data_IF_746377750328
#
_entry.id   IF_746377750328
#
_cell.length_a   1.000
_cell.length_b   1.000
_cell.length_c   1.000
_cell.angle_alpha   90.00
_cell.angle_beta   90.00
_cell.angle_gamma   90.00
#
_symmetry.space_group_name_H-M   'P 1'
#
loop_
_entity.id
_entity.type
_entity.pdbx_description
1 polymer ?
#
# COMPACT_ATOMS: atom_id res chain seq x y z
N UNK A 1 -5.56 -5.51 -7.66
CA UNK A 1 -6.03 -5.62 -6.06
C UNK A 1 -5.40 -3.91 -5.69
N UNK A 2 -6.16 -3.11 -5.22
CA UNK A 2 -5.76 -1.69 -5.13
C UNK A 2 -6.03 -1.80 -3.46
N UNK A 3 -4.69 -1.61 -2.56
CA UNK A 3 -4.33 -1.34 -1.69
C UNK A 3 -3.32 -1.23 -0.72
N UNK A 4 -3.40 -0.40 0.04
CA UNK A 4 -1.57 -0.07 0.38
C UNK A 4 -1.38 -0.41 2.09
N UNK A 5 -0.18 -1.13 2.65
CA UNK A 5 0.20 -1.16 3.37
C UNK A 5 1.23 -0.33 3.28
N UNK A 6 1.49 0.71 4.17
CA UNK A 6 3.12 1.40 4.88
C UNK A 6 3.52 0.78 6.01
N UNK A 7 4.47 0.09 6.25
CA UNK A 7 5.42 -0.51 7.65
C UNK A 7 6.26 0.61 8.01
N UNK A 8 6.38 0.78 9.10
CA UNK A 8 7.56 1.62 9.61
C UNK A 8 8.19 1.35 11.20
N UNK A 9 9.29 0.94 11.25
CA UNK A 9 9.88 1.10 11.91
C UNK A 9 11.44 1.65 12.66
N UNK A 10 11.29 2.16 13.88
CA UNK A 10 12.80 3.01 14.72
C UNK A 10 13.86 1.49 14.77
N UNK A 11 15.25 1.95 14.59
CA UNK A 11 16.29 1.76 14.90
C UNK A 11 16.79 1.06 16.10
N UNK A 12 16.22 2.20 17.09
CA UNK A 12 16.43 2.56 17.88
C UNK A 12 15.89 1.58 18.97
N UNK A 13 14.78 1.03 18.66
CA UNK A 13 13.72 -0.11 19.31
C UNK A 13 14.39 -1.68 19.27
N UNK A 14 14.90 -1.76 17.64
CA UNK A 14 15.64 -2.90 17.34
C UNK A 14 17.25 -3.25 18.11
N UNK A 15 17.87 -1.99 18.50
CA UNK A 15 18.56 -2.25 18.85
C UNK A 15 19.07 -2.70 20.77
N UNK A 16 18.04 -1.79 21.22
CA UNK A 16 17.25 -2.54 22.45
C UNK A 16 17.01 -4.39 22.73
N UNK A 17 16.07 -4.19 21.79
CA UNK A 17 15.51 -6.02 21.50
C UNK A 17 16.72 -6.96 20.65
N UNK A 18 17.75 -6.51 20.01
CA UNK A 18 18.51 -7.21 19.62
C UNK A 18 19.65 -7.43 20.54
N UNK A 19 19.98 -6.05 22.10
CA UNK A 19 20.81 -7.05 22.78
C UNK A 19 20.08 -7.49 23.93
N UNK A 20 18.63 -7.89 23.82
CA UNK A 20 17.83 -8.77 25.06
C UNK A 20 18.33 -10.33 24.38
N UNK A 21 18.45 -10.57 22.63
CA UNK A 21 18.26 -11.42 21.50
C UNK A 21 19.96 -11.98 21.77
N UNK A 22 21.01 -11.13 21.47
CA UNK A 22 21.98 -11.70 21.84
C UNK A 22 23.18 -12.35 22.75
N UNK A 23 22.17 -12.71 23.80
CA UNK A 23 22.99 -13.60 25.04
C UNK A 23 22.71 -14.52 24.31
N UNK A 24 22.46 -15.18 23.09
CA UNK A 24 22.76 -16.43 22.64
C UNK A 24 23.07 -16.79 21.39
N UNK A 25 24.15 -16.47 21.28
CA UNK A 25 24.78 -17.19 19.84
C UNK A 25 25.14 -16.54 18.66
N UNK A 26 26.71 -16.49 18.15
CA UNK A 26 27.42 -16.72 17.02
C UNK A 26 27.44 -15.40 16.04
N UNK A 27 28.33 -14.70 16.06
CA UNK A 27 28.23 -13.53 15.19
C UNK A 27 29.12 -14.17 13.68
N UNK A 28 28.28 -14.17 12.51
CA UNK A 28 28.37 -14.04 11.20
C UNK A 28 28.92 -12.80 10.91
N UNK A 29 30.18 -11.94 10.26
CA UNK A 29 29.90 -11.01 8.96
C UNK A 29 29.61 -11.19 7.97
N UNK A 30 28.39 -10.25 7.26
CA UNK A 30 28.59 -10.18 6.09
C UNK A 30 28.28 -9.15 5.08
N UNK A 31 29.43 -9.27 4.14
CA UNK A 31 29.91 -8.04 3.31
C UNK A 31 28.48 -7.38 2.18
N UNK A 32 28.07 -6.75 2.41
CA UNK A 32 26.74 -6.31 1.68
C UNK A 32 27.54 -5.08 0.48
N UNK A 33 27.39 -5.57 -0.40
CA UNK A 33 27.97 -5.23 -1.86
C UNK A 33 26.71 -4.02 -1.92
N UNK A 34 27.19 -2.65 -3.04
CA UNK A 34 25.85 -1.48 -3.84
C UNK A 34 24.82 -1.76 -4.47
N UNK A 35 24.62 -3.37 -4.42
CA UNK A 35 23.43 -4.04 -5.51
C UNK A 35 22.40 -3.71 -4.43
N UNK A 36 21.35 -3.39 -4.66
CA UNK A 36 19.85 -2.89 -4.01
C UNK A 36 19.42 -4.81 -3.96
N UNK A 37 19.67 -5.24 -2.65
CA UNK A 37 19.12 -6.54 -2.38
C UNK A 37 17.45 -6.42 -2.75
N UNK A 38 17.74 -7.26 -3.51
CA UNK A 38 15.72 -7.41 -4.49
C UNK A 38 15.41 -8.81 -3.57
N UNK A 39 14.20 -9.17 -3.38
CA UNK A 39 13.89 -10.36 -2.62
C UNK A 39 13.80 -11.80 -3.84
N UNK A 40 14.23 -11.50 -4.86
CA UNK A 40 14.76 -12.50 -5.63
C UNK A 40 15.68 -12.92 -5.70
N UNK A 41 16.94 -12.25 -4.98
CA UNK A 41 17.87 -12.70 -4.56
C UNK A 41 18.23 -13.59 -3.36
N UNK A 42 16.86 -14.08 -2.62
CA UNK A 42 16.50 -14.69 -0.93
C UNK A 42 16.00 -15.94 -1.84
N UNK A 43 16.05 -15.76 -3.12
CA UNK A 43 15.03 -17.16 -3.72
C UNK A 43 16.13 -18.52 -3.66
N UNK A 44 17.19 -18.39 -3.25
CA UNK A 44 17.72 -19.34 -3.46
C UNK A 44 17.55 -20.25 -2.55
N UNK A 45 17.80 -21.55 -2.43
CA UNK A 45 17.33 -23.14 -1.34
C UNK A 45 17.28 -22.67 -0.25
N UNK A 46 16.60 -21.73 0.04
CA UNK A 46 15.50 -21.03 1.53
C UNK A 46 14.54 -21.43 1.45
N UNK A 47 13.48 -22.14 2.26
CA UNK A 47 11.98 -22.43 2.25
C UNK A 47 11.66 -21.18 2.70
N UNK A 48 10.63 -21.25 2.62
CA UNK A 48 9.54 -20.38 3.55
C UNK A 48 9.44 -20.84 4.60
N UNK A 49 9.18 -19.72 5.49
CA UNK A 49 9.04 -18.37 5.79
C UNK A 49 10.34 -17.84 5.57
N UNK A 50 11.59 -18.42 5.70
CA UNK A 50 13.21 -17.79 6.46
C UNK A 50 13.50 -16.85 5.42
N UNK A 51 13.39 -16.87 3.96
CA UNK A 51 14.02 -16.10 2.95
C UNK A 51 13.18 -14.67 3.34
N UNK A 52 11.63 -14.53 3.47
CA UNK A 52 11.01 -13.16 3.83
C UNK A 52 11.17 -12.59 4.73
N UNK A 53 11.87 -13.40 6.19
CA UNK A 53 12.06 -13.04 7.04
C UNK A 53 13.86 -12.46 7.03
N UNK A 54 14.29 -12.83 6.73
CA UNK A 54 16.42 -12.83 6.37
C UNK A 54 15.66 -11.56 5.34
N UNK A 55 14.98 -11.10 4.29
CA UNK A 55 14.81 -10.38 3.36
C UNK A 55 14.62 -9.00 4.14
N UNK A 56 13.47 -9.39 5.15
CA UNK A 56 12.89 -7.97 6.15
C UNK A 56 13.82 -7.72 6.58
N UNK A 57 14.46 -8.48 7.86
CA UNK A 57 16.06 -7.53 8.63
C UNK A 57 17.59 -7.06 7.49
N UNK A 58 17.23 -7.49 6.29
CA UNK A 58 18.28 -7.28 5.71
C UNK A 58 17.67 -5.46 5.16
N UNK A 59 16.78 -5.55 4.86
CA UNK A 59 16.32 -3.93 4.75
C UNK A 59 16.80 -3.06 6.04
N UNK A 60 16.81 -3.98 7.26
CA UNK A 60 16.38 -3.24 8.66
C UNK A 60 18.35 -2.72 8.59
N UNK A 61 19.00 -3.73 7.87
CA UNK A 61 20.49 -3.45 8.69
C UNK A 61 20.68 -2.35 7.26
N UNK A 62 20.25 -2.28 6.02
CA UNK A 62 20.75 -1.43 5.09
C UNK A 62 21.35 0.23 5.93
N UNK A 63 22.16 0.14 5.81
CA UNK A 63 23.15 1.75 6.18
C UNK A 63 22.69 2.93 5.52
N UNK A 64 22.35 2.43 4.29
CA UNK A 64 21.64 3.74 3.07
C UNK A 64 20.07 4.38 4.02
N UNK A 65 19.69 3.44 4.81
CA UNK A 65 17.58 3.59 5.03
C UNK A 65 18.10 4.61 6.29
N UNK A 66 18.78 5.18 6.74
CA UNK A 66 18.82 5.86 7.90
C UNK A 66 18.00 5.45 9.42
N UNK A 67 17.70 5.78 10.26
CA UNK A 67 17.72 5.38 11.51
C UNK A 67 15.65 4.94 11.41
N UNK A 68 15.16 4.99 10.09
CA UNK A 68 13.81 4.65 10.25
C UNK A 68 13.99 3.80 8.72
N UNK A 69 12.96 2.40 8.99
CA UNK A 69 12.59 1.66 7.74
C UNK A 69 11.55 1.98 7.44
N UNK A 70 11.19 2.09 6.43
CA UNK A 70 10.07 1.49 5.67
C UNK A 70 9.40 0.85 4.66
N UNK A 71 8.03 0.37 4.32
CA UNK A 71 8.35 -0.14 2.61
C UNK A 71 7.20 -0.35 2.61
N UNK A 72 6.80 0.01 0.84
CA UNK A 72 4.98 -0.45 0.61
C UNK A 72 4.79 -1.87 0.25
N UNK A 73 3.88 -2.17 0.74
CA UNK A 73 3.16 -3.44 0.33
C UNK A 73 1.68 -3.57 -0.02
N UNK A 74 1.21 -3.94 -1.30
CA UNK A 74 0.34 -4.11 -2.02
C UNK A 74 -0.74 -5.56 -1.55
N UNK A 75 -1.89 -5.38 -1.61
CA UNK A 75 -2.27 -6.38 -1.25
C UNK A 75 -2.33 -7.96 -1.97
N UNK A 76 -2.13 -7.88 -3.22
CA UNK A 76 -1.91 -8.78 -3.93
C UNK A 76 -0.31 -9.22 -3.62
N UNK A 77 1.02 -8.69 -3.20
CA UNK A 77 1.79 -9.31 -2.81
C UNK A 77 1.90 -10.02 -1.02
N UNK A 78 0.74 -9.41 -0.14
CA UNK A 78 0.61 -9.98 1.17
C UNK A 78 -0.24 -11.29 1.21
N UNK A 79 -1.26 -11.18 0.15
CA UNK A 79 -2.11 -12.40 0.48
C UNK A 79 -1.41 -13.77 0.12
N UNK A 80 -0.75 -13.73 -0.98
CA UNK A 80 0.12 -15.09 -1.43
C UNK A 80 1.30 -15.10 -0.11
N UNK A 81 1.69 -14.22 0.96
CA UNK A 81 2.67 -14.14 1.74
C UNK A 81 2.53 -13.73 2.86
N UNK A 82 1.35 -14.29 3.77
CA UNK A 82 0.68 -13.74 4.95
C UNK A 82 2.21 -13.97 6.01
N UNK A 83 3.04 -14.77 6.44
CA UNK A 83 4.80 -14.39 6.73
C UNK A 83 5.01 -13.38 7.37
N UNK A 84 4.81 -12.71 6.08
CA UNK A 84 5.14 -11.05 6.21
C UNK A 84 4.42 -10.23 7.15
N UNK A 85 3.00 -10.56 7.61
CA UNK A 85 2.43 -10.03 8.54
C UNK A 85 3.02 -10.27 10.27
N UNK A 86 3.25 -11.98 10.53
CA UNK A 86 3.77 -12.09 11.47
C UNK A 86 5.07 -11.89 12.08
N UNK A 87 5.96 -11.55 11.00
CA UNK A 87 7.65 -10.97 11.07
C UNK A 87 7.28 -9.60 11.54
N UNK A 88 6.48 -8.62 10.86
CA UNK A 88 5.98 -7.53 11.01
C UNK A 88 5.62 -7.10 12.63
N UNK A 89 4.73 -8.51 13.06
CA UNK A 89 4.18 -8.25 14.27
C UNK A 89 5.24 -8.66 15.36
N UNK A 90 6.42 -9.56 15.03
CA UNK A 90 7.53 -9.74 15.65
C UNK A 90 8.18 -9.01 15.93
N UNK A 91 8.55 -7.55 14.96
CA UNK A 91 9.39 -6.81 14.81
C UNK A 91 8.47 -5.71 15.05
N UNK A 92 7.44 -5.38 15.38
CA UNK A 92 7.18 -4.58 16.31
C UNK A 92 6.43 -3.35 15.64
N UNK A 93 6.39 -3.80 14.16
CA UNK A 93 6.06 -2.26 13.10
C UNK A 93 4.54 -1.83 13.50
N UNK A 94 4.67 -0.18 13.12
CA UNK A 94 3.86 0.47 12.76
C UNK A 94 3.38 0.23 11.06
N UNK A 95 1.91 0.26 11.02
CA UNK A 95 1.30 -0.24 9.97
C UNK A 95 0.58 1.52 9.61
N UNK A 96 0.67 1.81 8.34
CA UNK A 96 -0.19 2.60 7.92
C UNK A 96 -0.64 1.96 6.44
N UNK A 97 -2.55 1.86 7.08
CA UNK A 97 -3.50 1.08 6.00
C UNK A 97 -4.10 2.50 5.05
N UNK A 98 -3.88 2.13 3.89
CA UNK A 98 -4.31 3.05 2.93
C UNK A 98 -5.31 2.81 2.35
N UNK A 99 -6.49 3.17 2.44
CA UNK A 99 -7.51 2.40 1.55
C UNK A 99 -8.55 3.62 0.76
N UNK A 100 -8.34 2.93 -0.78
CA UNK A 100 -9.24 3.96 -1.36
C UNK A 100 -11.11 3.46 -1.23
N UNK A 101 -11.98 4.24 -0.68
CA UNK A 101 -13.13 3.90 -0.37
C UNK A 101 -14.42 3.54 -1.39
N UNK A 102 -13.81 4.01 -2.95
CA UNK A 102 -14.04 4.31 -4.53
C UNK A 102 -13.75 3.31 -4.63
N UNK A 103 -14.40 2.08 -4.99
CA UNK A 103 -13.68 0.92 -5.77
C UNK A 103 -13.79 0.60 -7.55
N UNK A 104 -15.09 2.00 -7.84
CA UNK A 104 -15.42 1.60 -9.11
C UNK A 104 -13.91 2.70 -9.72
N UNK A 105 -13.82 4.01 -9.06
CA UNK A 105 -12.71 4.68 -9.46
C UNK A 105 -11.20 3.24 -9.24
N UNK A 106 -11.41 2.89 -8.47
CA UNK A 106 -9.96 1.81 -8.80
C UNK A 106 -9.74 0.61 -10.41
N UNK A 107 -11.18 0.37 -10.46
CA UNK A 107 -11.63 -0.42 -11.84
C UNK A 107 -11.20 0.80 -13.12
N UNK A 108 -11.56 2.27 -13.30
CA UNK A 108 -11.39 2.70 -13.93
C UNK A 108 -9.65 3.16 -13.88
N UNK A 109 -9.14 3.12 -13.14
CA UNK A 109 -7.70 3.24 -12.84
C UNK A 109 -7.13 2.40 -13.65
N UNK A 110 -7.33 0.78 -13.22
CA UNK A 110 -6.64 -0.22 -13.81
C UNK A 110 -7.30 -0.32 -15.33
N UNK A 111 -8.45 0.35 -15.68
CA UNK A 111 -8.49 0.01 -17.05
C UNK A 111 -7.55 1.32 -18.36
N UNK A 112 -7.38 2.36 -17.26
CA UNK A 112 -6.87 3.22 -17.75
C UNK A 112 -5.49 2.74 -18.17
N UNK A 113 -4.97 2.03 -16.96
CA UNK A 113 -3.34 1.57 -17.01
C UNK A 113 -3.10 0.54 -18.24
N UNK A 114 -4.34 -0.31 -18.27
CA UNK A 114 -3.80 -1.05 -19.54
C UNK A 114 -4.36 -0.94 -20.44
N UNK A 115 -4.91 0.23 -20.97
CA UNK A 115 -5.35 0.70 -22.33
C UNK A 115 -4.07 1.78 -22.68
N UNK A 116 -3.55 2.71 -21.70
CA UNK A 116 -2.67 3.60 -21.94
C UNK A 116 -0.90 2.91 -21.95
N UNK A 117 -0.83 1.37 -21.85
CA UNK A 117 0.89 0.64 -21.12
C UNK A 117 1.48 1.98 -20.44
N UNK A 118 1.45 3.25 -19.68
CA UNK A 118 2.27 3.77 -19.52
C UNK A 118 1.56 4.56 -17.95
N UNK A 119 2.58 4.08 -17.10
CA UNK A 119 1.72 4.22 -15.74
C UNK A 119 2.47 5.34 -15.41
N UNK A 120 3.24 6.30 -15.42
CA UNK A 120 3.98 7.47 -15.55
C UNK A 120 4.05 8.23 -16.99
N UNK A 121 3.42 9.43 -16.63
CA UNK A 121 3.44 9.88 -18.13
C UNK A 121 4.04 11.52 -17.32
N UNK A 122 5.03 12.28 -17.87
CA UNK A 122 5.61 13.46 -17.36
C UNK A 122 5.04 14.55 -17.99
N UNK A 123 4.28 14.30 -19.01
CA UNK A 123 3.53 15.38 -19.79
C UNK A 123 2.32 15.05 -19.58
N UNK A 124 0.98 15.84 -19.68
CA UNK A 124 -0.36 15.81 -20.15
C UNK A 124 -0.86 14.54 -21.23
N UNK A 125 -1.21 13.58 -21.11
CA UNK A 125 -1.44 12.84 -21.90
C UNK A 125 -3.15 12.87 -22.07
N UNK A 126 -3.80 13.45 -23.26
CA UNK A 126 -5.29 13.32 -22.67
C UNK A 126 -5.66 12.28 -22.68
N UNK A 127 -6.14 11.88 -22.12
CA UNK A 127 -6.67 10.64 -21.21
C UNK A 127 -8.25 10.25 -22.18
N UNK A 128 -7.73 8.96 -22.78
CA UNK A 128 -9.15 8.63 -23.65
C UNK A 128 -10.22 7.88 -22.22
N UNK A 129 -11.12 7.97 -22.66
CA UNK A 129 -12.41 7.27 -21.81
C UNK A 129 -12.22 5.68 -21.89
N UNK A 130 -12.14 5.05 -20.83
CA UNK A 130 -12.41 3.73 -20.61
C UNK A 130 -13.46 2.76 -21.19
N UNK A 131 -13.41 1.67 -21.48
CA UNK A 131 -14.31 0.57 -21.41
C UNK A 131 -14.56 -0.24 -20.05
N UNK A 132 -15.20 -0.46 -19.34
CA UNK A 132 -15.40 -1.24 -18.21
C UNK A 132 -16.29 -2.42 -18.87
N UNK A 133 -15.79 -3.64 -18.24
CA UNK A 133 -16.66 -5.11 -18.43
C UNK A 133 -17.58 -4.89 -17.66
N UNK A 134 -19.27 -4.58 -18.15
CA UNK A 134 -20.32 -4.37 -16.87
C UNK A 134 -20.70 -5.98 -16.70
N UNK A 135 -20.48 -7.11 -17.32
CA UNK A 135 -20.83 -8.78 -16.96
C UNK A 135 -19.57 -8.88 -15.60
N UNK A 136 -18.48 -8.59 -15.76
CA UNK A 136 -17.88 -8.72 -14.25
C UNK A 136 -17.92 -7.81 -13.16
N UNK A 137 -18.30 -6.64 -13.35
CA UNK A 137 -18.74 -5.35 -12.59
C UNK A 137 -18.92 -5.49 -11.23
N UNK A 138 -19.98 -5.97 -10.90
CA UNK A 138 -20.61 -5.82 -9.73
C UNK A 138 -19.72 -7.15 -8.62
N UNK A 139 -19.48 -8.25 -9.71
CA UNK A 139 -18.55 -9.41 -9.15
C UNK A 139 -16.75 -8.88 -8.61
N UNK A 140 -16.35 -8.02 -9.98
CA UNK A 140 -15.20 -7.26 -9.65
C UNK A 140 -15.46 -6.06 -8.04
N UNK A 141 -16.32 -4.99 -7.80
CA UNK A 141 -16.53 -4.45 -6.93
C UNK A 141 -16.63 -5.32 -5.48
N UNK A 142 -17.43 -6.40 -5.66
CA UNK A 142 -17.55 -7.17 -4.48
C UNK A 142 -16.29 -7.78 -3.98
N UNK A 143 -15.59 -8.32 -4.92
CA UNK A 143 -13.93 -9.26 -4.74
C UNK A 143 -13.41 -7.71 -4.09
N UNK A 144 -13.41 -6.58 -4.29
CA UNK A 144 -12.26 -5.44 -3.51
C UNK A 144 -12.96 -5.16 -2.66
N UNK A 145 -14.25 -5.08 -2.27
CA UNK A 145 -14.67 -4.55 -0.59
C UNK A 145 -14.59 -6.04 0.20
N UNK A 146 -14.62 -7.44 -0.60
CA UNK A 146 -14.23 -8.44 0.79
C UNK A 146 -13.06 -8.37 1.01
N UNK A 147 -11.47 -8.31 -0.33
CA UNK A 147 -10.18 -7.97 -0.04
C UNK A 147 -9.99 -6.39 0.90
N UNK A 148 -10.97 -5.77 1.44
CA UNK A 148 -10.46 -4.77 1.86
C UNK A 148 -10.86 -5.25 3.65
N UNK A 149 -11.62 -5.42 3.22
CA UNK A 149 -12.17 -6.30 4.90
C UNK A 149 -11.79 -7.36 5.01
N UNK A 150 -11.17 -8.02 4.62
CA UNK A 150 -10.22 -9.06 4.96
C UNK A 150 -8.73 -8.54 5.69
N UNK A 151 -8.96 -7.70 5.11
CA UNK A 151 -7.15 -6.91 5.32
C UNK A 151 -7.54 -6.28 6.72
N UNK A 152 -8.94 -5.77 7.06
CA UNK A 152 -8.84 -4.73 8.05
C UNK A 152 -9.27 -5.60 9.02
N UNK A 153 -9.62 -6.32 8.88
CA UNK A 153 -10.05 -7.79 10.04
C UNK A 153 -8.78 -8.05 10.46
N UNK A 154 -7.89 -8.72 9.71
CA UNK A 154 -6.45 -9.33 9.86
C UNK A 154 -5.12 -7.95 11.01
N UNK A 155 -5.52 -6.53 10.00
CA UNK A 155 -5.00 -5.68 11.04
C UNK A 155 -5.17 -5.78 12.03
N UNK A 156 -6.71 -5.33 12.52
CA UNK A 156 -7.13 -5.59 13.95
C UNK A 156 -6.96 -6.44 15.17
N UNK A 157 -6.63 -8.20 14.38
CA UNK A 157 -5.99 -9.23 15.11
C UNK A 157 -4.76 -9.03 15.41
N UNK A 158 -3.52 -8.08 14.69
CA UNK A 158 -2.08 -8.21 15.13
C UNK A 158 -2.42 -7.08 16.58
N UNK A 159 -1.08 -7.11 17.13
CA UNK A 159 -0.69 -6.44 18.00
C UNK A 159 -0.11 -5.01 17.80
N UNK A 160 0.09 -4.59 16.64
CA UNK A 160 1.06 -4.04 15.61
C UNK A 160 -0.26 -2.68 16.07
N UNK A 161 0.54 -1.47 16.12
CA UNK A 161 -0.48 -0.16 15.58
C UNK A 161 -0.49 0.05 14.45
N UNK A 162 -1.69 0.45 14.41
CA UNK A 162 -2.15 0.47 12.58
C UNK A 162 -3.01 1.67 12.64
N UNK A 163 -2.80 2.71 11.74
CA UNK A 163 -3.30 3.98 11.28
C UNK A 163 -4.20 3.87 9.49
N UNK A 164 -5.41 3.50 9.94
CA UNK A 164 -6.16 3.16 8.33
C UNK A 164 -6.36 5.02 8.18
N UNK A 165 -6.24 5.31 6.29
CA UNK A 165 -5.92 6.23 6.10
C UNK A 165 -7.25 6.40 4.69
N UNK A 166 -8.07 6.73 4.50
CA UNK A 166 -8.94 7.35 3.22
C UNK A 166 -8.17 7.89 1.99
N UNK A 167 -7.87 7.38 0.75
CA UNK A 167 -7.53 8.48 -0.37
C UNK A 167 -8.04 9.14 -0.39
N UNK A 168 -9.12 9.27 -0.33
CA UNK A 168 -10.22 10.46 -0.32
C UNK A 168 -9.93 11.52 0.64
N UNK A 169 -9.52 11.66 1.85
CA UNK A 169 -8.99 12.15 2.84
C UNK A 169 -7.76 13.02 2.94
N UNK A 170 -6.64 11.43 2.11
CA UNK A 170 -5.50 12.14 2.24
C UNK A 170 -5.82 13.29 0.70
N UNK A 171 -6.75 13.16 -0.36
CA UNK A 171 -6.57 13.89 -1.40
C UNK A 171 -7.55 15.62 -0.54
N UNK A 172 -8.38 15.42 -0.18
CA UNK A 172 -9.38 16.58 0.67
C UNK A 172 -8.64 17.04 1.52
N UNK A 173 -7.73 16.78 2.69
CA UNK A 173 -7.15 16.87 3.98
C UNK A 173 -5.63 16.55 4.06
N UNK A 174 -4.85 17.11 3.06
CA UNK A 174 -3.56 16.29 2.85
C UNK A 174 -1.98 17.05 4.08
N UNK A 175 -2.91 18.27 4.70
CA UNK A 175 -1.50 18.42 5.59
C UNK A 175 -2.01 18.18 6.72
N UNK A 176 -3.21 17.92 7.45
CA UNK A 176 -3.75 17.01 8.47
C UNK A 176 -3.68 16.38 8.62
N UNK A 177 -3.52 15.15 7.43
CA UNK A 177 -3.49 13.56 7.68
C UNK A 177 -1.76 13.04 7.42
N UNK A 178 -1.31 13.78 7.12
CA UNK A 178 0.44 14.18 7.16
C UNK A 178 0.74 14.50 8.26
N UNK A 179 0.09 15.31 8.96
CA UNK A 179 0.76 15.70 10.29
C UNK A 179 0.30 14.17 11.37
N UNK A 180 -1.10 13.84 11.02
CA UNK A 180 -1.16 12.77 11.65
C UNK A 180 -0.55 11.64 11.26
N UNK A 181 -0.32 11.86 10.54
CA UNK A 181 0.92 10.14 10.23
C UNK A 181 2.11 10.47 11.01
N UNK A 182 2.95 11.94 11.09
CA UNK A 182 3.99 12.04 11.48
C UNK A 182 3.97 11.97 13.31
N UNK A 183 3.01 12.23 13.72
CA UNK A 183 2.33 12.25 15.29
C UNK A 183 2.46 10.41 15.56
N UNK A 184 1.52 9.94 14.45
CA UNK A 184 1.61 7.90 14.55
C UNK A 184 2.68 7.23 14.52
N UNK A 185 4.03 8.27 13.28
CA UNK A 185 5.59 7.46 13.70
C UNK A 185 6.25 8.24 14.37
N UNK A 186 5.91 8.57 15.69
CA UNK A 186 6.03 9.38 16.63
C UNK A 186 7.56 10.25 16.25
N UNK A 187 7.53 11.00 14.56
CA UNK A 187 8.53 11.46 14.52
C UNK A 187 8.01 12.96 15.14
N UNK A 188 8.86 13.99 16.01
CA UNK A 188 8.60 15.28 16.20
C UNK A 188 8.07 16.24 14.91
N UNK A 189 7.32 17.17 15.40
CA UNK A 189 6.91 18.07 14.17
C UNK A 189 7.49 18.71 14.04
N UNK A 190 7.72 18.11 12.46
CA UNK A 190 8.81 18.99 11.84
C UNK A 190 8.07 20.33 11.10
N UNK A 191 8.32 21.39 10.87
CA UNK A 191 8.10 22.32 9.96
C UNK A 191 8.16 22.26 8.62
N UNK A 192 7.61 21.07 8.06
CA UNK A 192 8.13 20.59 6.95
C UNK A 192 6.26 20.50 5.97
N UNK A 193 6.59 21.64 5.06
CA UNK A 193 5.73 21.91 3.83
C UNK A 193 5.84 20.68 2.81
N UNK A 194 4.04 19.53 3.15
CA UNK A 194 4.04 18.58 2.15
C UNK A 194 3.98 18.94 0.53
N UNK A 195 4.80 19.17 -0.20
CA UNK A 195 4.83 19.46 -1.28
C UNK A 195 4.57 18.02 -2.48
N UNK A 196 3.78 17.96 -3.52
CA UNK A 196 3.82 16.39 -4.10
C UNK A 196 3.50 17.13 -5.01
N UNK A 197 4.64 16.59 -6.07
CA UNK A 197 4.82 16.89 -7.60
C UNK A 197 4.02 15.50 -8.22
N UNK A 198 2.68 15.17 -7.61
CA UNK A 198 2.14 14.08 -8.14
C UNK A 198 0.66 14.57 -8.38
N UNK A 199 0.23 15.13 -9.77
CA UNK A 199 -0.88 15.63 -10.11
C UNK A 199 -2.09 14.22 -10.12
N UNK A 200 -3.06 14.79 -9.58
CA UNK A 200 -3.91 13.83 -10.05
C UNK A 200 -4.37 13.63 -11.52
N UNK A 201 -4.23 12.62 -12.25
CA UNK A 201 -4.33 12.52 -13.77
C UNK A 201 -5.77 12.26 -14.07
N UNK A 202 -6.25 11.83 -13.26
CA UNK A 202 -7.63 11.59 -13.33
C UNK A 202 -8.81 12.73 -12.67
N UNK A 203 -8.78 14.03 -13.33
CA UNK A 203 -9.84 15.04 -12.70
C UNK A 203 -11.02 14.64 -13.77
N UNK A 204 -12.30 15.17 -13.28
CA UNK A 204 -13.62 15.31 -14.51
C UNK A 204 -14.71 14.10 -14.04
N UNK A 205 -15.62 14.05 -14.81
CA UNK A 205 -16.93 13.27 -14.31
C UNK A 205 -16.61 12.18 -14.97
N UNK A 206 -17.50 10.99 -14.27
CA UNK A 206 -17.26 9.77 -14.67
C UNK A 206 -17.75 9.34 -16.01
N UNK A 207 -18.64 10.31 -16.71
CA UNK A 207 -19.82 10.09 -17.63
C UNK A 207 -18.47 10.30 -18.41
N UNK A 208 -17.35 11.34 -18.39
CA UNK A 208 -16.18 11.50 -19.35
C UNK A 208 -15.16 10.66 -19.60
N UNK A 209 -14.56 9.88 -18.19
CA UNK A 209 -13.86 8.73 -18.01
C UNK A 209 -14.60 7.62 -19.13
N UNK A 210 -15.63 7.60 -18.33
CA UNK A 210 -16.18 5.86 -19.03
C UNK A 210 -16.88 5.71 -20.40
N UNK A 211 -16.59 5.54 -21.75
CA UNK A 211 -16.67 5.19 -22.77
C UNK A 211 -18.16 4.57 -22.83
N UNK A 212 -18.52 3.58 -22.17
CA UNK A 212 -20.16 3.23 -21.88
C UNK A 212 -20.70 3.45 -20.50
N UNK A 213 -20.50 4.39 -19.90
CA UNK A 213 -21.06 5.15 -18.70
C UNK A 213 -22.33 4.29 -18.34
N UNK A 214 -23.50 4.97 -19.32
CA UNK A 214 -24.42 4.42 -19.18
C UNK A 214 -25.19 3.26 -19.13
N UNK A 215 -24.75 1.89 -19.55
CA UNK A 215 -24.64 0.73 -18.73
C UNK A 215 -23.73 0.16 -18.29
N UNK A 216 -22.86 1.16 -17.43
CA UNK A 216 -22.21 1.13 -16.52
C UNK A 216 -23.35 1.48 -15.08
N UNK A 217 -23.94 2.38 -15.18
CA UNK A 217 -25.23 2.93 -14.38
C UNK A 217 -25.93 1.93 -14.49
N UNK A 218 -27.23 1.43 -15.42
CA UNK A 218 -27.87 0.47 -15.61
C UNK A 218 -27.43 -0.49 -14.92
N UNK A 219 -25.91 -0.81 -14.53
CA UNK A 219 -25.48 -2.46 -14.07
C UNK A 219 -25.43 -2.05 -12.55
N UNK A 220 -24.99 -0.94 -12.00
CA UNK A 220 -25.21 -0.84 -10.62
C UNK A 220 -26.39 0.31 -10.09
N UNK A 221 -27.26 0.47 -10.54
CA UNK A 221 -28.25 0.55 -10.38
C UNK A 221 -29.10 -0.09 -9.39
N UNK A 222 -29.75 -0.12 -8.53
CA UNK A 222 -30.66 -1.21 -7.46
C UNK A 222 -29.38 -1.92 -6.54
N UNK A 223 -27.98 -1.77 -6.83
CA UNK A 223 -27.04 -2.59 -6.11
C UNK A 223 -26.14 -2.05 -4.81
N UNK A 224 -25.82 -2.47 -3.61
CA UNK A 224 -25.20 -1.66 -3.11
C UNK A 224 -24.14 -0.87 -3.42
N UNK A 225 -23.38 -1.02 -4.63
CA UNK A 225 -22.20 -0.31 -5.21
C UNK A 225 -22.87 0.91 -6.11
N UNK A 226 -24.28 1.33 -5.99
CA UNK A 226 -25.01 2.48 -6.73
C UNK A 226 -24.19 3.88 -5.93
N UNK A 227 -23.79 3.74 -4.91
CA UNK A 227 -23.59 5.05 -4.34
C UNK A 227 -22.23 5.51 -4.79
N UNK A 228 -21.42 4.37 -5.60
CA UNK A 228 -19.74 5.07 -6.13
C UNK A 228 -20.13 5.32 -7.17
N UNK A 229 -21.30 5.58 -7.89
CA UNK A 229 -21.58 6.47 -8.83
C UNK A 229 -21.45 8.39 -8.73
N UNK A 230 -21.70 8.59 -7.46
CA UNK A 230 -21.42 10.03 -7.45
C UNK A 230 -19.70 10.56 -6.55
N UNK A 231 -19.66 11.28 -8.15
CA UNK A 231 -18.19 11.85 -8.21
C UNK A 231 -18.11 12.96 -7.07
N UNK A 232 -16.97 12.33 -6.44
CA UNK A 232 -16.06 13.40 -5.75
C UNK A 232 -14.98 13.90 -5.56
#
# INVERSE_FOLDING_TARGET
MFGELFFWQSKEVEMKNRARRLSSGHNKKISIGKSMLTYKSFKGNRRRPWSIFQYIDQLKLSPELGDMVGFKLMYNQLLPRPEILLKLALDEYKVIHLVRQNYLDILISKASMNQNSVVHAKAEVAQKPVILDVSSLVKDLSIREAATRAVRSTLRALPNPVLEISYEKLQSSKNDLLSSVIEFLGLQSLDVEFESDLRKISKGLYREKIANYDQVCCVLEGTRFQALLKDF
#
